data_IF_114393918068
#
_entry.id   IF_114393918068
#
_cell.length_a   1.000
_cell.length_b   1.000
_cell.length_c   1.000
_cell.angle_alpha   90.00
_cell.angle_beta   90.00
_cell.angle_gamma   90.00
#
_symmetry.space_group_name_H-M   'P 1'
#
loop_
_entity.id
_entity.type
_entity.pdbx_description
1 polymer ?
#
# COMPACT_ATOMS: atom_id res chain seq x y z
N UNK A 1 -12.64 10.87 3.82
CA UNK A 1 -13.00 12.09 4.51
C UNK A 1 -13.12 13.07 4.21
N UNK A 2 -13.45 14.59 4.46
CA UNK A 2 -13.06 15.80 4.13
C UNK A 2 -12.15 16.48 4.80
N UNK A 3 -11.57 17.38 5.30
CA UNK A 3 -11.32 18.14 6.30
C UNK A 3 -9.67 18.76 5.89
N UNK A 4 -9.03 19.37 6.78
CA UNK A 4 -7.70 20.29 6.75
C UNK A 4 -6.63 19.38 5.54
N UNK A 5 -5.82 19.86 5.64
CA UNK A 5 -4.18 19.26 5.20
C UNK A 5 -3.44 18.59 5.98
N UNK A 6 -3.33 17.11 5.83
CA UNK A 6 -2.86 15.79 6.49
C UNK A 6 -1.30 15.75 6.09
N UNK A 7 -0.62 15.15 6.90
CA UNK A 7 0.70 15.06 6.75
C UNK A 7 0.72 12.86 6.83
N UNK A 8 0.61 12.56 6.22
CA UNK A 8 0.24 10.76 6.15
C UNK A 8 1.77 10.47 6.55
N UNK A 9 2.28 9.04 7.04
CA UNK A 9 3.34 8.39 7.48
C UNK A 9 4.31 8.01 6.38
N UNK A 10 5.50 8.76 6.54
CA UNK A 10 6.50 8.54 5.25
C UNK A 10 7.96 8.01 6.07
N UNK A 11 8.41 7.35 5.26
CA UNK A 11 10.23 6.92 6.02
C UNK A 11 10.54 7.87 6.99
N UNK A 12 11.57 7.47 7.48
CA UNK A 12 12.46 8.23 8.44
C UNK A 12 13.68 9.05 7.09
N UNK A 13 14.31 10.20 7.68
CA UNK A 13 14.82 10.89 6.85
C UNK A 13 14.89 11.48 5.86
N UNK A 14 13.50 11.27 5.04
CA UNK A 14 12.98 12.09 3.80
C UNK A 14 12.81 13.52 4.16
N UNK A 15 12.74 14.23 5.27
CA UNK A 15 12.37 15.42 5.46
C UNK A 15 13.40 16.26 6.80
N UNK A 16 14.66 15.35 6.63
CA UNK A 16 16.20 15.74 7.52
C UNK A 16 16.22 17.12 6.38
N UNK A 17 16.08 18.25 6.10
CA UNK A 17 16.66 19.25 6.01
C UNK A 17 17.03 20.46 7.14
N UNK A 18 18.24 21.09 6.88
CA UNK A 18 18.85 22.14 8.05
C UNK A 18 18.01 23.07 7.81
N UNK A 19 17.57 23.54 6.74
CA UNK A 19 17.23 25.24 6.70
C UNK A 19 15.32 25.12 6.97
N UNK A 20 14.88 24.74 7.23
CA UNK A 20 13.44 24.68 6.75
C UNK A 20 12.52 24.54 8.62
N UNK A 21 12.64 25.06 9.32
CA UNK A 21 11.95 24.91 10.60
C UNK A 21 10.57 24.33 10.77
N UNK A 22 10.03 23.88 10.15
CA UNK A 22 8.69 23.00 9.42
C UNK A 22 9.36 21.50 9.43
N UNK A 23 9.50 20.71 10.26
CA UNK A 23 9.07 19.27 10.49
C UNK A 23 8.28 18.69 9.94
N UNK A 24 7.99 17.35 9.58
CA UNK A 24 7.04 16.84 9.18
C UNK A 24 5.97 16.11 10.54
N UNK A 25 5.34 16.73 10.51
CA UNK A 25 4.81 15.49 11.75
C UNK A 25 3.74 15.13 11.25
N UNK A 26 3.43 13.74 11.51
CA UNK A 26 2.81 13.03 11.11
C UNK A 26 1.21 13.20 11.62
N UNK A 27 0.00 12.93 10.42
CA UNK A 27 -1.24 12.91 11.55
C UNK A 27 -1.31 11.84 11.94
N UNK A 28 -2.51 11.91 13.28
CA UNK A 28 -2.42 10.85 14.01
C UNK A 28 -4.34 10.44 13.94
N UNK A 29 -4.75 8.93 14.38
CA UNK A 29 -5.75 7.99 14.16
C UNK A 29 -6.29 8.76 12.57
N UNK A 30 -7.29 8.74 12.17
CA UNK A 30 -8.33 8.78 11.37
C UNK A 30 -7.79 9.77 10.13
N UNK A 31 -6.48 10.30 10.23
CA UNK A 31 -6.59 12.09 10.10
C UNK A 31 -5.09 11.14 8.84
N UNK A 32 -4.56 9.90 9.00
CA UNK A 32 -4.05 9.21 8.51
C UNK A 32 -4.51 8.32 6.53
N UNK A 33 -5.40 8.70 7.03
CA UNK A 33 -6.35 7.51 5.96
C UNK A 33 -7.40 8.56 5.34
N UNK A 34 -6.61 10.07 4.97
CA UNK A 34 -7.21 11.12 4.54
C UNK A 34 -7.05 10.83 2.49
N UNK A 35 -7.70 11.07 1.33
CA UNK A 35 -7.73 11.26 0.15
C UNK A 35 -6.01 11.94 -0.12
N UNK A 36 -5.47 11.29 -0.70
CA UNK A 36 -3.92 12.27 -1.30
C UNK A 36 -4.08 14.01 -1.49
N UNK A 37 -5.61 14.21 -1.74
CA UNK A 37 -5.73 15.54 -2.14
C UNK A 37 -5.57 16.35 -0.94
N UNK A 38 -5.84 15.69 0.24
CA UNK A 38 -5.37 16.68 1.44
C UNK A 38 -4.24 16.18 1.96
N UNK A 39 -3.43 15.74 1.61
CA UNK A 39 -2.00 15.66 1.94
C UNK A 39 -0.80 16.88 1.34
N UNK A 40 -0.07 17.26 2.24
CA UNK A 40 0.28 18.46 2.53
C UNK A 40 1.41 18.49 1.57
N UNK A 41 1.49 19.81 0.42
CA UNK A 41 2.44 19.59 -0.57
C UNK A 41 3.51 20.88 -0.47
N UNK A 42 4.73 20.20 -0.03
CA UNK A 42 5.78 21.13 0.05
C UNK A 42 6.46 21.23 -1.28
N UNK A 43 6.55 21.66 -2.30
CA UNK A 43 7.50 22.07 -3.26
C UNK A 43 8.96 21.76 -3.44
N UNK A 44 9.36 21.74 -2.77
CA UNK A 44 10.87 21.86 -2.26
C UNK A 44 11.34 20.48 -1.92
N UNK A 45 10.22 19.62 -1.19
CA UNK A 45 10.36 18.31 -0.49
C UNK A 45 9.42 17.57 -0.64
N UNK A 46 8.07 17.37 -2.24
CA UNK A 46 7.44 16.56 -1.99
C UNK A 46 7.09 15.26 -1.16
N UNK A 47 6.09 14.53 -1.00
CA UNK A 47 5.65 14.12 -0.10
C UNK A 47 6.15 12.26 -1.56
N UNK A 48 6.99 11.52 -0.96
CA UNK A 48 7.78 10.31 -1.22
C UNK A 48 6.85 9.87 -2.31
N UNK A 49 5.25 9.43 -2.32
CA UNK A 49 4.46 8.90 -2.97
C UNK A 49 4.01 9.29 -4.20
N UNK A 50 4.36 10.93 -3.71
CA UNK A 50 3.75 11.55 -5.17
C UNK A 50 4.54 11.62 -6.48
N UNK A 51 6.07 11.69 -6.01
CA UNK A 51 6.92 11.77 -6.94
C UNK A 51 6.91 10.63 -7.69
N UNK A 52 6.62 8.92 -7.06
CA UNK A 52 6.05 8.08 -7.60
C UNK A 52 5.54 7.26 -8.66
N UNK A 53 4.46 8.25 -7.69
CA UNK A 53 2.80 8.12 -8.48
C UNK A 53 2.24 9.37 -9.40
N UNK A 54 3.73 9.83 -10.44
CA UNK A 54 2.87 10.71 -11.49
C UNK A 54 2.38 11.74 -11.20
N UNK A 55 2.42 12.20 -9.79
CA UNK A 55 1.58 13.30 -9.44
C UNK A 55 1.90 14.61 -9.79
N UNK A 56 1.21 15.66 -10.39
CA UNK A 56 2.18 17.13 -10.83
C UNK A 56 2.49 17.79 -9.95
N UNK A 57 3.67 18.32 -10.12
CA UNK A 57 4.69 19.03 -9.19
C UNK A 57 4.11 20.65 -8.70
N UNK A 58 3.04 20.58 -9.79
CA UNK A 58 2.36 21.88 -9.91
C UNK A 58 2.65 23.15 -10.09
N UNK A 59 4.07 23.06 -10.76
CA UNK A 59 5.04 24.30 -11.41
C UNK A 59 4.59 24.52 -12.63
N UNK A 60 4.05 23.45 -13.51
CA UNK A 60 3.70 23.64 -14.36
C UNK A 60 2.34 23.31 -14.50
N UNK A 61 1.19 23.64 -15.72
CA UNK A 61 0.00 22.87 -16.09
C UNK A 61 -0.19 21.83 -16.80
N UNK A 62 -0.51 20.66 -16.05
CA UNK A 62 -0.36 19.66 -17.16
C UNK A 62 -2.20 19.44 -17.75
N UNK A 63 -2.08 19.24 -18.66
CA UNK A 63 -3.15 19.21 -19.68
C UNK A 63 -3.74 17.39 -19.32
N UNK A 64 -2.61 16.30 -19.43
CA UNK A 64 -3.30 15.21 -18.55
C UNK A 64 -1.68 14.45 -18.06
N UNK A 65 -1.94 13.73 -16.69
CA UNK A 65 -0.96 12.96 -16.56
C UNK A 65 -0.89 11.22 -17.41
N UNK A 66 -0.21 10.86 -17.34
CA UNK A 66 0.28 9.51 -17.86
C UNK A 66 0.78 8.24 -16.95
N UNK A 67 -0.34 7.50 -16.46
CA UNK A 67 0.24 6.82 -15.28
C UNK A 67 1.25 5.86 -16.10
N UNK A 68 2.08 5.64 -14.84
CA UNK A 68 3.93 4.66 -14.95
C UNK A 68 3.22 3.61 -14.59
N UNK A 69 3.93 2.53 -15.30
CA UNK A 69 4.30 1.67 -13.76
C UNK A 69 5.45 1.02 -14.11
N UNK A 70 6.55 1.03 -13.08
CA UNK A 70 7.72 1.46 -12.97
C UNK A 70 8.58 0.30 -11.71
N UNK A 71 9.59 -0.16 -11.49
CA UNK A 71 9.82 -0.78 -10.41
C UNK A 71 9.95 0.17 -9.27
N UNK A 72 10.58 1.43 -9.34
CA UNK A 72 10.14 2.22 -8.25
C UNK A 72 8.36 2.33 -7.29
N UNK A 73 7.58 2.20 -8.27
CA UNK A 73 6.08 2.78 -7.58
C UNK A 73 5.80 0.97 -7.27
N UNK A 74 6.43 -0.24 -7.70
CA UNK A 74 6.98 -1.38 -6.86
C UNK A 74 7.39 -1.62 -5.57
N UNK A 75 8.35 -0.98 -5.63
CA UNK A 75 9.32 -0.72 -4.47
C UNK A 75 8.55 0.33 -3.28
N UNK A 76 8.08 1.25 -3.97
CA UNK A 76 7.15 2.27 -2.66
C UNK A 76 6.02 1.16 -2.19
N UNK A 77 5.10 0.55 -3.30
CA UNK A 77 3.99 -0.72 -2.24
C UNK A 77 3.79 -1.81 -1.68
N UNK A 78 5.33 -2.02 -1.78
CA UNK A 78 5.75 -3.31 -1.65
C UNK A 78 6.17 -2.65 0.14
N UNK A 79 6.91 -1.77 0.91
CA UNK A 79 7.71 -1.53 1.42
C UNK A 79 6.92 -0.05 2.45
N UNK A 80 6.22 0.57 1.77
CA UNK A 80 5.76 1.71 2.56
C UNK A 80 4.67 1.50 3.26
N UNK A 81 4.79 1.86 4.96
CA UNK A 81 4.14 1.46 5.73
C UNK A 81 2.10 1.27 5.40
N UNK A 82 2.21 2.79 4.76
CA UNK A 82 0.76 2.99 4.44
C UNK A 82 0.29 1.95 3.23
N UNK A 83 0.91 1.53 2.25
CA UNK A 83 0.45 0.27 1.49
C UNK A 83 0.76 -0.88 2.68
N UNK A 84 1.35 -1.25 3.14
CA UNK A 84 1.45 -2.62 4.23
C UNK A 84 -0.08 -2.00 4.77
N UNK A 85 -0.40 -1.43 5.36
CA UNK A 85 -1.57 -1.45 6.44
C UNK A 85 -2.89 -1.46 5.67
N UNK A 86 -2.68 -1.00 4.35
CA UNK A 86 -3.51 -1.04 3.20
C UNK A 86 -4.22 -2.26 2.66
N UNK A 87 -2.94 -2.86 2.67
CA UNK A 87 -2.96 -4.43 2.54
C UNK A 87 -3.40 -5.20 3.44
N UNK A 88 -3.63 -5.21 4.34
CA UNK A 88 -3.94 -5.68 5.67
C UNK A 88 -5.23 -5.36 5.76
N UNK A 89 -5.61 -4.76 5.79
CA UNK A 89 -7.03 -4.36 5.65
C UNK A 89 -8.11 -4.71 4.58
N UNK A 90 -7.13 -4.94 3.33
CA UNK A 90 -7.66 -5.47 2.54
C UNK A 90 -8.01 -6.64 2.34
N UNK A 91 -6.82 -7.54 3.17
CA UNK A 91 -7.36 -8.91 3.31
C UNK A 91 -8.45 -9.23 4.96
N UNK A 92 -7.98 -8.35 5.56
CA UNK A 92 -8.75 -8.64 6.82
C UNK A 92 -10.37 -7.90 6.40
N UNK A 93 -10.79 -7.26 5.45
CA UNK A 93 -12.06 -7.05 4.93
C UNK A 93 -12.69 -8.35 4.43
N UNK A 94 -12.00 -9.16 3.31
CA UNK A 94 -12.35 -9.66 2.02
C UNK A 94 -11.69 -11.16 3.01
N UNK A 95 -11.59 -11.27 4.19
CA UNK A 95 -11.24 -12.92 4.68
C UNK A 95 -12.76 -13.79 4.54
N UNK A 96 -12.80 -14.86 3.76
CA UNK A 96 -13.40 -15.96 4.03
C UNK A 96 -12.53 -17.21 4.43
N UNK A 97 -13.61 -18.70 4.43
CA UNK A 97 -13.20 -19.76 5.32
C UNK A 97 -12.37 -20.40 4.12
N UNK A 98 -12.70 -20.13 2.73
CA UNK A 98 -11.87 -20.32 1.59
C UNK A 98 -10.73 -19.66 1.00
N UNK A 99 -9.76 -19.87 0.63
CA UNK A 99 -8.43 -18.95 0.64
C UNK A 99 -8.39 -18.78 -0.69
N UNK A 100 -8.97 -19.72 -1.51
CA UNK A 100 -9.38 -18.94 -3.22
C UNK A 100 -10.76 -17.95 -3.17
N UNK A 101 -11.74 -18.11 -2.02
CA UNK A 101 -12.28 -16.81 -2.26
C UNK A 101 -12.06 -15.74 -2.09
N UNK A 102 -11.52 -15.67 -0.63
CA UNK A 102 -11.13 -14.39 -0.15
C UNK A 102 -9.95 -13.93 -1.41
N UNK A 103 -8.94 -14.56 -1.51
CA UNK A 103 -8.22 -13.78 -2.88
C UNK A 103 -9.27 -13.06 -4.19
N UNK A 104 -10.16 -14.25 -5.11
CA UNK A 104 -11.09 -13.83 -5.20
C UNK A 104 -12.09 -12.38 -4.95
N UNK A 105 -12.27 -12.69 -3.92
CA UNK A 105 -12.74 -11.24 -3.54
C UNK A 105 -11.68 -10.13 -3.17
N UNK A 106 -10.44 -9.99 -2.74
CA UNK A 106 -9.73 -9.43 -2.66
C UNK A 106 -9.47 -8.59 -4.12
N UNK A 107 -9.21 -9.13 -4.70
CA UNK A 107 -9.47 -9.11 -6.54
C UNK A 107 -10.22 -8.19 -6.49
N UNK A 108 -11.42 -8.41 -6.64
CA UNK A 108 -12.88 -8.22 -7.10
C UNK A 108 -12.84 -6.47 -6.63
N UNK A 109 -12.60 -6.50 -5.37
CA UNK A 109 -12.32 -5.39 -4.49
C UNK A 109 -11.67 -4.07 -5.02
N UNK A 110 -10.53 -4.81 -5.66
CA UNK A 110 -9.33 -4.29 -5.90
C UNK A 110 -9.07 -3.38 -7.10
N UNK A 111 -9.15 -4.11 -8.29
CA UNK A 111 -9.11 -4.34 -9.30
C UNK A 111 -10.31 -4.07 -10.34
N UNK A 112 -11.64 -4.30 -9.53
CA UNK A 112 -13.12 -4.38 -9.81
C UNK A 112 -13.06 -5.28 -11.34
N UNK A 113 -12.42 -6.80 -11.58
CA UNK A 113 -12.49 -7.02 -12.69
C UNK A 113 -12.81 -8.47 -11.98
N UNK A 114 -12.74 -9.53 -12.65
CA UNK A 114 -12.69 -11.28 -12.16
C UNK A 114 -11.30 -11.21 -12.88
N UNK A 115 -11.18 -12.15 -11.49
CA UNK A 115 -9.55 -12.88 -11.74
C UNK A 115 -9.57 -13.82 -12.89
N UNK A 116 -8.25 -13.89 -13.66
CA UNK A 116 -8.50 -14.90 -14.56
C UNK A 116 -7.33 -16.23 -13.70
N UNK A 117 -7.75 -17.66 -13.99
CA UNK A 117 -7.53 -18.31 -13.48
C UNK A 117 -5.36 -18.61 -13.18
N UNK A 118 -4.99 -18.09 -14.43
CA UNK A 118 -3.85 -18.21 -14.18
C UNK A 118 -2.78 -17.09 -13.37
N UNK A 119 -3.89 -15.82 -12.75
CA UNK A 119 -3.61 -15.03 -11.90
C UNK A 119 -3.72 -15.50 -10.62
N UNK A 120 -4.97 -16.78 -10.52
CA UNK A 120 -5.75 -17.06 -9.40
C UNK A 120 -3.90 -18.18 -8.59
N UNK A 121 -4.51 -18.83 -9.87
CA UNK A 121 -3.30 -19.86 -9.34
C UNK A 121 -1.86 -19.36 -8.78
N UNK A 122 -1.59 -18.59 -9.51
CA UNK A 122 -0.24 -18.00 -8.99
C UNK A 122 -0.54 -17.07 -7.19
N UNK A 123 -1.44 -16.88 -7.10
CA UNK A 123 -1.87 -16.19 -5.94
C UNK A 123 -1.86 -17.04 -4.78
N UNK A 124 -2.54 -18.10 -5.40
CA UNK A 124 -2.41 -19.21 -4.06
C UNK A 124 -1.23 -19.88 -3.95
N UNK A 125 -0.12 -20.32 -4.86
CA UNK A 125 0.81 -20.52 -4.71
C UNK A 125 1.68 -19.54 -3.93
N UNK A 126 1.81 -18.44 -4.19
CA UNK A 126 2.10 -17.06 -2.81
C UNK A 126 1.46 -17.24 -1.98
N UNK A 127 0.53 -17.36 -1.91
CA UNK A 127 -0.33 -17.45 0.03
C UNK A 127 0.58 -18.85 0.61
N UNK A 128 0.36 -19.92 -0.08
CA UNK A 128 1.26 -21.22 0.04
C UNK A 128 2.83 -21.08 0.92
N UNK A 129 3.47 -20.26 -0.05
CA UNK A 129 4.84 -19.83 0.07
C UNK A 129 4.81 -19.19 1.58
N UNK A 130 3.81 -17.95 1.33
CA UNK A 130 4.02 -16.46 2.81
C UNK A 130 3.33 -17.64 3.39
N UNK A 131 2.19 -18.48 3.54
CA UNK A 131 2.51 -19.18 5.27
C UNK A 131 3.41 -20.27 5.71
N UNK A 132 3.76 -20.97 4.70
CA UNK A 132 4.70 -22.07 5.12
C UNK A 132 6.38 -20.89 5.77
N UNK A 133 6.75 -19.44 5.22
CA UNK A 133 7.58 -18.96 5.86
C UNK A 133 7.53 -18.55 7.11
N UNK A 134 6.07 -18.01 7.39
CA UNK A 134 5.36 -17.45 8.92
C UNK A 134 5.39 -18.52 9.70
N UNK A 135 5.28 -20.08 9.18
CA UNK A 135 5.17 -20.84 10.24
C UNK A 135 6.67 -21.64 10.36
N UNK A 136 8.08 -21.23 9.37
CA UNK A 136 9.26 -21.60 10.05
C UNK A 136 9.25 -20.24 10.65
N UNK A 137 9.28 -19.47 11.02
CA UNK A 137 9.92 -17.96 11.66
C UNK A 137 8.75 -17.36 12.21
N UNK A 138 8.15 -17.39 12.97
CA UNK A 138 7.38 -15.89 13.88
C UNK A 138 7.73 -14.93 14.01
N UNK A 139 9.09 -14.75 13.82
CA UNK A 139 9.46 -13.19 14.25
C UNK A 139 9.59 -12.54 12.66
N UNK A 140 9.46 -13.00 11.57
CA UNK A 140 9.39 -12.54 10.38
C UNK A 140 7.81 -11.71 10.09
N UNK A 141 6.79 -12.58 11.04
CA UNK A 141 5.49 -11.41 11.80
C UNK A 141 5.56 -10.62 12.36
N UNK A 142 5.88 -10.36 13.43
CA UNK A 142 6.03 -9.37 14.20
C UNK A 142 6.42 -8.14 13.62
N UNK A 143 7.69 -8.66 13.22
CA UNK A 143 8.49 -7.61 12.24
C UNK A 143 7.57 -6.85 11.23
N UNK A 144 7.02 -7.71 10.40
CA UNK A 144 6.50 -7.26 9.16
C UNK A 144 4.96 -6.60 9.27
N UNK A 145 4.38 -6.80 10.51
CA UNK A 145 3.41 -6.01 10.96
C UNK A 145 2.97 -5.29 11.98
N UNK A 146 4.15 -3.68 11.83
CA UNK A 146 3.90 -3.45 13.69
C UNK A 146 2.75 -2.67 13.75
N UNK A 147 1.50 -3.75 13.67
CA UNK A 147 0.31 -3.45 14.34
C UNK A 147 0.47 -3.60 15.86
N UNK A 148 1.30 -3.91 16.97
CA UNK A 148 0.85 -4.34 18.17
C UNK A 148 0.28 -5.37 18.91
N UNK A 149 -0.82 -6.43 17.59
CA UNK A 149 -1.36 -7.57 18.02
C UNK A 149 -0.68 -8.98 17.55
N UNK A 150 -0.95 -9.67 18.20
CA UNK A 150 -0.69 -10.85 17.57
C UNK A 150 -1.86 -11.31 16.41
N UNK A 151 -1.14 -11.56 15.31
CA UNK A 151 -1.65 -11.36 13.99
C UNK A 151 -1.66 -13.22 13.46
N UNK A 152 -2.72 -13.23 13.47
CA UNK A 152 -3.26 -14.73 12.94
C UNK A 152 -2.03 -14.97 11.01
N UNK A 153 -1.18 -16.48 11.14
CA UNK A 153 -0.63 -16.59 10.05
C UNK A 153 -1.50 -16.79 8.97
N UNK A 154 -2.72 -17.05 8.82
CA UNK A 154 -3.80 -17.03 7.65
C UNK A 154 -4.00 -15.16 7.18
N UNK A 155 -3.83 -14.52 7.88
CA UNK A 155 -4.09 -13.16 8.21
C UNK A 155 -3.46 -12.64 7.38
N UNK A 156 -2.06 -12.88 7.85
CA UNK A 156 -0.82 -12.45 7.65
C UNK A 156 -0.38 -12.89 5.40
N UNK A 157 -0.94 -13.69 5.61
CA UNK A 157 -0.87 -15.03 4.39
C UNK A 157 -1.32 -13.68 3.07
N UNK A 158 -2.68 -14.11 3.60
CA UNK A 158 -3.55 -13.08 3.11
C UNK A 158 -3.16 -11.61 2.79
N UNK A 159 -2.48 -11.15 3.04
CA UNK A 159 -1.58 -9.31 3.24
C UNK A 159 -1.24 -9.78 2.34
N UNK A 160 -0.09 -10.47 2.48
CA UNK A 160 1.23 -10.51 1.22
C UNK A 160 0.26 -11.27 0.12
N UNK A 161 -0.65 -11.66 -0.09
CA UNK A 161 -1.62 -11.77 -1.16
C UNK A 161 -2.06 -10.63 -1.70
N UNK A 162 -2.73 -9.69 -1.23
CA UNK A 162 -3.51 -8.26 -0.67
C UNK A 162 -2.46 -7.29 -1.89
N UNK A 163 -0.78 -7.23 -0.99
CA UNK A 163 -0.31 -6.60 -1.31
C UNK A 163 0.69 -7.23 -2.56
N UNK A 164 0.18 -8.19 -3.07
CA UNK A 164 0.84 -8.32 -4.36
C UNK A 164 -0.01 -8.45 -5.51
N UNK A 165 -1.39 -7.98 -5.16
CA UNK A 165 -2.62 -7.41 -5.86
C UNK A 165 -2.50 -6.10 -6.25
N UNK A 166 -1.62 -5.06 -5.15
CA UNK A 166 -1.98 -4.28 -5.27
C UNK A 166 -0.51 -3.66 -5.92
N UNK A 167 -0.05 -4.45 -6.32
CA UNK A 167 1.70 -4.28 -7.35
C UNK A 167 1.04 -4.65 -8.97
N UNK A 168 -0.05 -5.63 -9.48
CA UNK A 168 -0.42 -5.80 -10.66
C UNK A 168 -0.37 -4.34 -11.16
N UNK A 169 -0.14 -4.52 -12.28
CA UNK A 169 -0.21 -2.96 -13.44
C UNK A 169 -1.96 -3.00 -13.36
N UNK A 170 -3.27 -3.92 -13.75
CA UNK A 170 -4.65 -3.87 -13.66
C UNK A 170 -4.62 -2.53 -12.25
N UNK A 171 -4.17 -2.37 -11.35
CA UNK A 171 -4.06 -2.17 -9.95
C UNK A 171 -3.33 -0.66 -10.09
N UNK A 172 -2.69 -0.67 -10.67
CA UNK A 172 -1.87 0.72 -10.32
C UNK A 172 -2.01 1.90 -11.59
N UNK A 173 -2.52 1.07 -12.62
CA UNK A 173 -2.83 1.97 -14.17
C UNK A 173 -4.15 2.40 -14.39
N UNK A 174 -5.07 1.37 -13.87
CA UNK A 174 -6.19 1.66 -13.53
C UNK A 174 -6.87 2.03 -15.24
N UNK A 175 -6.77 1.16 -16.16
CA UNK A 175 -6.69 1.36 -17.68
C UNK A 175 -8.41 0.70 -17.72
#
# INVERSE_FOLDING_TARGET
KYGPGVMPPQPDGVWEHPYLGNLWKESEGEDKHRRAIYTYLKRTSPYPSFISFDASSREICLVRRLPSNTPLQALVTMNDPVYTEAAFHLAKSNKTESIESSIKKMYKSAVYKEIEPKILNNLISLYRIAQQEFEEDNMKLDNFFDLGNKIDIKLASLAIVANAIMNLDEFLTHG
#
